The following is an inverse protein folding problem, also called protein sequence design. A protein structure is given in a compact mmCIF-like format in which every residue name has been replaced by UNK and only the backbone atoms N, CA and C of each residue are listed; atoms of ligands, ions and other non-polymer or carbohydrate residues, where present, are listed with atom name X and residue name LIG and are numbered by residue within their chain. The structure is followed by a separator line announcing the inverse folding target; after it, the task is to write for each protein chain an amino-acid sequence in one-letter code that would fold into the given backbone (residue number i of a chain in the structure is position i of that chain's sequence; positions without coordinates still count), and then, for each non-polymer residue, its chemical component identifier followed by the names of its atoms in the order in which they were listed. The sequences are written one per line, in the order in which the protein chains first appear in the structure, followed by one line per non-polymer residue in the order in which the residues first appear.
data_IF_858289056141
#
_entry.id   IF_858289056141
#
_cell.length_a   1.000
_cell.length_b   1.000
_cell.length_c   1.000
_cell.angle_alpha   90.00
_cell.angle_beta   90.00
_cell.angle_gamma   90.00
#
_symmetry.space_group_name_H-M   'P 1'
#
loop_
_entity.id
_entity.type
_entity.pdbx_description
1 polymer ?
#
# COMPACT_ATOMS: atom_id res chain seq x y z
N UNK A 1 -26.41 28.95 15.82
CA UNK A 1 -27.02 27.96 14.41
C UNK A 1 -26.08 27.22 13.86
N UNK A 2 -25.04 27.94 13.83
CA UNK A 2 -23.86 26.99 13.00
C UNK A 2 -22.89 26.32 13.32
N UNK A 3 -22.85 25.74 14.76
CA UNK A 3 -22.30 24.92 15.40
C UNK A 3 -23.70 23.59 15.75
N UNK A 4 -24.70 23.83 15.31
CA UNK A 4 -25.77 22.89 15.47
C UNK A 4 -25.89 21.59 13.98
N UNK A 5 -25.64 22.78 12.84
CA UNK A 5 -25.68 22.37 11.51
C UNK A 5 -24.49 21.52 11.30
N UNK A 6 -23.08 21.99 12.13
CA UNK A 6 -21.63 21.31 11.92
C UNK A 6 -21.82 19.96 12.77
N UNK A 7 -22.65 19.98 13.70
CA UNK A 7 -22.84 18.85 14.17
C UNK A 7 -23.80 17.89 13.76
N UNK A 8 -24.67 18.70 13.13
CA UNK A 8 -25.14 17.25 12.04
C UNK A 8 -24.64 16.69 10.92
N UNK A 9 -23.75 17.90 10.34
CA UNK A 9 -23.54 17.18 9.10
C UNK A 9 -22.12 15.91 9.74
N UNK A 10 -21.29 16.96 10.49
CA UNK A 10 -20.41 15.61 11.24
C UNK A 10 -21.16 14.13 11.80
N UNK A 11 -22.19 14.05 12.37
CA UNK A 11 -22.59 13.04 13.06
C UNK A 11 -23.03 12.20 11.39
N UNK A 12 -23.74 13.17 10.30
CA UNK A 12 -24.68 12.32 9.33
C UNK A 12 -23.11 11.22 8.55
N UNK A 13 -22.03 12.51 8.00
CA UNK A 13 -21.18 11.83 7.26
C UNK A 13 -20.25 10.90 8.43
N UNK A 14 -19.78 10.69 9.39
CA UNK A 14 -19.71 10.28 9.74
C UNK A 14 -20.08 8.62 10.00
N UNK A 15 -21.59 8.38 10.13
CA UNK A 15 -22.40 7.67 10.28
C UNK A 15 -22.49 6.82 8.82
N UNK A 16 -22.79 7.55 7.99
CA UNK A 16 -22.16 6.91 6.61
C UNK A 16 -21.37 6.26 5.92
N UNK A 17 -19.93 7.49 6.55
CA UNK A 17 -18.63 7.03 5.82
C UNK A 17 -17.85 5.85 7.06
N UNK A 18 -18.10 6.16 7.93
CA UNK A 18 -17.55 5.28 9.13
C UNK A 18 -16.98 4.10 9.18
N UNK A 19 -17.76 3.74 8.59
CA UNK A 19 -17.73 1.51 8.20
C UNK A 19 -16.65 1.46 7.77
N UNK A 20 -16.71 2.53 6.24
CA UNK A 20 -15.70 2.42 5.11
C UNK A 20 -13.91 3.05 6.10
N UNK A 21 -14.14 3.98 6.19
CA UNK A 21 -12.80 4.60 7.05
C UNK A 21 -12.42 3.42 8.24
N UNK A 22 -12.82 2.85 8.99
CA UNK A 22 -12.88 1.91 10.02
C UNK A 22 -12.17 0.76 9.55
N UNK A 23 -12.54 0.03 8.03
CA UNK A 23 -12.12 -0.79 7.67
C UNK A 23 -10.74 -0.61 6.91
N UNK A 24 -10.70 0.91 6.41
CA UNK A 24 -9.11 0.52 5.74
C UNK A 24 -8.41 1.42 6.40
N UNK A 25 -8.92 1.81 7.59
CA UNK A 25 -8.01 2.31 8.82
C UNK A 25 -6.97 0.55 9.46
N UNK A 26 -8.26 -0.19 9.45
CA UNK A 26 -7.68 -1.17 10.20
C UNK A 26 -6.97 -2.08 9.11
N UNK A 27 -7.15 -2.52 8.08
CA UNK A 27 -6.12 -3.10 7.45
C UNK A 27 -4.96 -2.42 6.69
N UNK A 28 -5.32 -0.57 7.01
CA UNK A 28 -3.17 0.01 6.82
C UNK A 28 -2.80 -0.91 7.89
N UNK A 29 -3.41 -0.40 9.17
CA UNK A 29 -2.76 -1.04 10.20
C UNK A 29 -1.97 -2.53 9.94
N UNK A 30 -2.83 -3.40 9.26
CA UNK A 30 -2.16 -4.66 9.37
C UNK A 30 -1.03 -4.61 7.92
N UNK A 31 -1.55 -3.72 6.97
CA UNK A 31 -0.48 -3.78 5.95
C UNK A 31 0.93 -2.97 5.95
N UNK A 32 0.97 -2.04 7.32
CA UNK A 32 2.02 -1.03 7.27
C UNK A 32 3.19 -2.07 7.92
N UNK A 33 3.31 -3.35 8.24
CA UNK A 33 3.97 -3.83 8.84
C UNK A 33 4.38 -5.54 8.04
N UNK A 34 3.86 -5.47 6.59
CA UNK A 34 3.66 -6.38 5.60
C UNK A 34 4.80 -6.90 5.49
N UNK A 35 5.74 -6.35 5.42
CA UNK A 35 7.55 -6.71 4.75
C UNK A 35 7.82 -7.58 6.32
N UNK A 36 7.87 -7.06 7.35
CA UNK A 36 7.98 -7.93 8.38
C UNK A 36 7.12 -8.95 8.75
N UNK A 37 6.13 -8.81 8.89
CA UNK A 37 5.27 -9.96 8.79
C UNK A 37 5.12 -11.21 7.46
N UNK A 38 5.29 -10.86 6.73
CA UNK A 38 5.51 -12.17 5.34
C UNK A 38 6.45 -12.76 5.82
N UNK A 39 7.56 -12.72 6.47
CA UNK A 39 8.88 -12.97 6.45
C UNK A 39 8.72 -14.42 7.60
N UNK A 40 7.93 -13.71 8.88
CA UNK A 40 7.66 -14.55 10.29
C UNK A 40 6.16 -15.09 9.55
N UNK A 41 5.27 -15.31 8.61
CA UNK A 41 4.11 -15.88 8.39
C UNK A 41 4.87 -17.07 7.45
N UNK A 42 5.53 -16.99 6.07
CA UNK A 42 5.64 -17.39 5.24
C UNK A 42 7.07 -18.04 4.94
N UNK A 43 8.31 -18.02 6.07
CA UNK A 43 9.92 -18.15 6.39
C UNK A 43 10.02 -19.08 4.53
N UNK A 44 9.39 -20.17 4.59
CA UNK A 44 9.25 -21.36 3.93
C UNK A 44 9.41 -20.67 2.26
N UNK A 45 8.95 -19.65 1.78
CA UNK A 45 8.77 -19.06 0.72
C UNK A 45 9.38 -17.97 0.30
N UNK A 46 10.20 -16.80 1.20
CA UNK A 46 10.96 -15.52 1.31
C UNK A 46 12.65 -15.98 1.96
N UNK A 47 12.98 -17.51 2.19
CA UNK A 47 13.91 -17.57 2.61
C UNK A 47 14.44 -19.17 1.52
N UNK A 48 15.24 -18.56 1.33
CA UNK A 48 16.20 -20.32 0.61
C UNK A 48 15.90 -21.46 1.77
N UNK A 49 15.92 -22.08 0.96
CA UNK A 49 15.84 -23.87 1.60
C UNK A 49 17.23 -24.31 1.74
N UNK A 50 17.58 -23.97 0.76
CA UNK A 50 19.34 -25.02 0.78
C UNK A 50 20.22 -24.28 1.14
N UNK A 51 21.03 -24.63 2.05
CA UNK A 51 22.58 -24.21 2.48
C UNK A 51 22.90 -23.46 1.10
N UNK A 52 23.39 -22.04 1.24
CA UNK A 52 24.19 -21.36 -0.14
C UNK A 52 25.71 -21.10 0.83
N UNK A 53 26.62 -22.19 -0.28
CA UNK A 53 27.28 -22.19 0.35
C UNK A 53 28.60 -20.71 -0.23
N UNK A 54 29.60 -20.00 0.76
CA UNK A 54 30.27 -19.21 0.21
C UNK A 54 30.53 -18.80 -1.39
N UNK A 55 30.41 -19.87 -2.39
CA UNK A 55 30.52 -19.50 -3.45
C UNK A 55 29.91 -19.92 -4.74
N UNK A 56 28.80 -19.84 -4.26
CA UNK A 56 27.31 -19.97 -4.97
C UNK A 56 27.38 -18.73 -5.66
N UNK A 57 27.27 -19.11 -7.22
CA UNK A 57 27.39 -17.78 -8.32
C UNK A 57 26.03 -17.94 -8.92
N UNK A 58 25.47 -16.67 -8.50
CA UNK A 58 23.82 -16.78 -9.30
C UNK A 58 23.88 -16.92 -10.60
N UNK A 59 22.46 -17.61 -10.69
CA UNK A 59 21.86 -17.69 -12.26
C UNK A 59 21.82 -17.08 -12.59
N UNK A 60 21.63 -17.01 -13.91
CA UNK A 60 22.13 -16.26 -15.28
C UNK A 60 20.25 -15.73 -15.16
N UNK A 61 19.75 -14.23 -14.94
CA UNK A 61 18.19 -13.83 -14.92
C UNK A 61 17.55 -14.40 -15.96
N UNK A 62 17.65 -14.15 -16.99
CA UNK A 62 16.80 -14.96 -18.22
C UNK A 62 16.75 -16.56 -18.08
N UNK A 63 17.61 -17.56 -17.46
CA UNK A 63 17.17 -18.49 -17.05
C UNK A 63 16.19 -19.00 -16.13
N UNK A 64 16.67 -17.68 -14.62
CA UNK A 64 15.39 -18.35 -14.37
C UNK A 64 14.04 -17.39 -14.65
N UNK A 65 13.82 -16.26 -15.20
CA UNK A 65 12.61 -16.20 -15.83
C UNK A 65 11.96 -17.72 -16.49
N UNK A 66 12.62 -18.53 -17.48
CA UNK A 66 12.71 -19.59 -18.12
C UNK A 66 11.98 -20.17 -17.04
N UNK A 67 12.78 -20.51 -16.00
CA UNK A 67 12.28 -21.21 -14.74
C UNK A 67 10.93 -21.15 -14.38
N UNK A 68 10.90 -19.73 -14.23
CA UNK A 68 9.44 -19.41 -13.77
C UNK A 68 8.46 -19.65 -14.17
N UNK A 69 8.59 -18.96 -15.60
CA UNK A 69 7.58 -18.86 -16.74
C UNK A 69 7.20 -20.53 -17.35
N UNK A 70 7.98 -21.38 -17.12
CA UNK A 70 7.76 -23.22 -17.28
C UNK A 70 6.98 -23.11 -16.12
N UNK A 71 7.09 -22.66 -14.32
CA UNK A 71 6.09 -23.32 -13.48
C UNK A 71 4.88 -22.57 -13.47
N UNK A 72 4.40 -21.32 -14.47
CA UNK A 72 3.24 -21.08 -14.24
C UNK A 72 2.29 -21.80 -15.40
N UNK A 73 0.76 -21.89 -15.33
CA UNK A 73 0.16 -22.17 -15.98
C UNK A 73 0.31 -21.95 -17.75
N UNK A 74 -0.18 -22.55 -18.58
CA UNK A 74 0.06 -21.80 -20.11
C UNK A 74 -1.50 -20.61 -20.02
N UNK A 75 0.19 -19.22 -20.66
CA UNK A 75 -0.97 -18.22 -20.95
C UNK A 75 -0.75 -17.20 -19.74
N UNK A 76 -0.02 -17.20 -19.11
CA UNK A 76 0.17 -16.26 -17.81
C UNK A 76 1.69 -16.10 -18.13
N UNK A 77 1.63 -15.01 -17.81
CA UNK A 77 2.93 -14.21 -18.55
C UNK A 77 3.48 -13.42 -17.13
N UNK A 78 4.76 -13.59 -16.78
CA UNK A 78 5.73 -12.86 -15.96
C UNK A 78 5.50 -11.64 -16.06
N UNK A 79 5.91 -10.33 -15.64
CA UNK A 79 5.00 -8.77 -15.57
C UNK A 79 5.99 -7.98 -15.15
N UNK A 80 7.26 -8.77 -14.03
CA UNK A 80 7.33 -8.43 -12.91
C UNK A 80 8.53 -9.19 -11.84
N UNK A 81 9.92 -8.56 -11.75
CA UNK A 81 10.52 -9.35 -10.71
C UNK A 81 10.75 -8.84 -9.45
N UNK A 82 10.68 -9.09 -8.34
CA UNK A 82 11.42 -8.55 -7.33
C UNK A 82 12.74 -9.40 -6.96
N UNK A 83 13.73 -8.99 -7.16
CA UNK A 83 15.33 -9.73 -6.84
C UNK A 83 15.34 -8.98 -5.67
N UNK A 84 15.87 -10.06 -4.50
CA UNK A 84 16.94 -9.39 -3.41
C UNK A 84 18.52 -9.58 -2.95
N UNK A 85 19.27 -8.83 -3.12
CA UNK A 85 20.63 -9.25 -3.01
C UNK A 85 21.00 -9.76 -1.79
N UNK A 86 20.18 -9.85 -0.52
CA UNK A 86 20.79 -11.15 1.01
C UNK A 86 20.26 -12.33 -0.06
N UNK A 87 21.57 -12.74 0.52
CA UNK A 87 22.10 -14.34 -0.45
C UNK A 87 21.26 -15.71 0.65
N UNK A 88 20.53 -15.26 1.53
CA UNK A 88 19.21 -16.12 2.07
C UNK A 88 17.59 -15.60 1.44
N UNK A 89 17.93 -14.86 0.72
CA UNK A 89 16.35 -14.79 -0.28
C UNK A 89 15.85 -15.07 -1.43
N UNK A 90 14.90 -15.67 -1.36
CA UNK A 90 14.57 -16.09 -2.50
C UNK A 90 13.68 -14.70 -3.76
N UNK A 91 14.35 -14.85 -4.47
CA UNK A 91 13.81 -14.13 -6.02
C UNK A 91 12.10 -14.25 -6.12
N UNK A 92 11.85 -13.18 -6.44
CA UNK A 92 10.25 -13.35 -6.88
C UNK A 92 9.67 -13.05 -7.97
N UNK A 93 9.32 -13.56 -9.14
CA UNK A 93 8.56 -13.35 -10.45
C UNK A 93 6.83 -13.39 -10.24
N UNK A 94 6.63 -12.36 -10.87
CA UNK A 94 5.47 -11.84 -10.81
C UNK A 94 4.46 -12.25 -12.26
N UNK A 95 3.70 -12.99 -11.86
CA UNK A 95 2.62 -12.55 -13.31
C UNK A 95 1.69 -12.13 -12.76
N UNK A 96 0.93 -10.95 -13.43
CA UNK A 96 -0.33 -9.90 -13.04
C UNK A 96 -1.01 -9.13 -14.49
N UNK A 97 -2.24 -9.98 -14.41
CA UNK A 97 -3.20 -9.68 -15.31
C UNK A 97 -4.82 -8.80 -14.76
N UNK A 98 -4.87 -7.68 -14.81
CA UNK A 98 -6.07 -7.05 -14.56
C UNK A 98 -7.13 -6.70 -15.37
N UNK A 99 -8.43 -7.09 -15.31
CA UNK A 99 -9.33 -6.43 -16.08
C UNK A 99 -9.89 -5.12 -14.98
N UNK A 100 -9.61 -3.73 -15.23
CA UNK A 100 -9.57 -2.56 -14.79
C UNK A 100 -11.34 -1.99 -14.99
N UNK A 101 -12.20 -2.78 -15.97
CA UNK A 101 -13.68 -2.36 -15.70
C UNK A 101 -14.34 -3.66 -14.64
N UNK A 102 -13.82 -4.69 -13.99
CA UNK A 102 -14.49 -5.74 -13.45
C UNK A 102 -15.17 -5.27 -12.05
N UNK A 103 -16.12 -5.96 -11.46
CA UNK A 103 -16.71 -5.43 -10.10
C UNK A 103 -16.09 -6.83 -9.22
N UNK A 104 -15.41 -6.51 -8.05
CA UNK A 104 -15.09 -7.19 -7.12
C UNK A 104 -13.52 -7.81 -7.74
N UNK A 105 -13.22 -8.04 -6.54
CA UNK A 105 -11.47 -8.41 -6.54
C UNK A 105 -11.09 -9.57 -7.08
N UNK A 106 -12.32 -11.04 -7.51
CA UNK A 106 -11.88 -12.14 -7.91
C UNK A 106 -12.15 -12.10 -9.65
N UNK A 107 -12.80 -10.88 -10.10
CA UNK A 107 -13.11 -10.66 -11.53
C UNK A 107 -11.94 -9.78 -11.99
N UNK A 108 -11.58 -8.81 -10.57
CA UNK A 108 -9.98 -8.09 -10.97
C UNK A 108 -9.30 -8.10 -11.62
N UNK A 109 -9.20 -9.58 -10.75
CA UNK A 109 -7.84 -10.01 -11.06
C UNK A 109 -7.88 -11.22 -12.14
N UNK A 110 -7.55 -11.32 -13.69
CA UNK A 110 -7.68 -12.22 -13.88
C UNK A 110 -6.69 -13.23 -13.83
N UNK A 111 -5.37 -13.17 -13.49
CA UNK A 111 -4.50 -14.02 -12.50
C UNK A 111 -3.55 -12.68 -11.88
N UNK A 112 -3.51 -13.88 -10.71
CA UNK A 112 -2.12 -12.87 -9.64
C UNK A 112 -1.37 -13.85 -9.20
N UNK A 113 -0.37 -14.37 -9.86
CA UNK A 113 0.65 -15.29 -8.87
C UNK A 113 1.62 -14.94 -9.09
N UNK A 114 2.44 -15.10 -8.23
CA UNK A 114 4.02 -15.28 -7.48
C UNK A 114 4.76 -16.65 -7.74
N UNK A 115 6.03 -16.70 -8.00
CA UNK A 115 6.90 -17.77 -8.40
C UNK A 115 7.83 -17.28 -7.51
N UNK A 116 8.28 -18.07 -6.15
CA UNK A 116 9.46 -18.34 -5.32
C UNK A 116 10.59 -18.83 -5.95
N UNK A 117 11.98 -18.51 -6.48
CA UNK A 117 12.76 -19.11 -6.62
C UNK A 117 14.27 -19.15 -6.02
N UNK A 118 14.75 -19.94 -5.82
CA UNK A 118 15.94 -19.85 -5.13
C UNK A 118 16.90 -19.41 -6.59
N UNK A 119 17.81 -18.36 -6.14
CA UNK A 119 18.48 -17.78 -7.30
C UNK A 119 19.50 -18.55 -7.57
N UNK A 120 20.62 -19.03 -6.69
CA UNK A 120 21.54 -19.86 -6.81
C UNK A 120 21.05 -21.54 -7.32
N UNK A 121 20.29 -21.88 -7.23
CA UNK A 121 20.07 -23.56 -7.90
C UNK A 121 18.81 -23.38 -8.77
N UNK A 122 18.07 -21.90 -9.11
CA UNK A 122 16.88 -22.52 -9.98
C UNK A 122 15.42 -22.99 -9.16
N UNK A 123 15.55 -23.79 -8.08
CA UNK A 123 14.35 -24.53 -7.36
C UNK A 123 13.66 -23.19 -7.21
N UNK A 124 12.33 -24.15 -7.78
CA UNK A 124 10.76 -23.24 -7.43
C UNK A 124 10.67 -23.70 -5.92
N UNK A 125 10.57 -22.60 -5.17
CA UNK A 125 10.11 -23.18 -3.85
C UNK A 125 8.88 -23.52 -3.52
N UNK A 126 8.04 -21.98 -4.62
CA UNK A 126 6.90 -22.22 -3.90
C UNK A 126 5.97 -21.17 -5.44
N UNK A 127 4.83 -22.01 -5.61
CA UNK A 127 3.99 -21.21 -6.60
C UNK A 127 2.81 -20.84 -6.04
N UNK A 128 2.13 -19.24 -5.68
CA UNK A 128 1.17 -18.79 -4.57
C UNK A 128 0.13 -18.54 -5.61
N UNK A 129 -1.03 -18.21 -5.34
CA UNK A 129 -1.90 -17.31 -5.81
C UNK A 129 -2.75 -16.51 -5.21
N UNK A 130 -1.76 -15.50 -5.93
CA UNK A 130 -2.19 -14.32 -4.79
C UNK A 130 -3.04 -13.24 -4.61
N UNK A 131 -4.06 -13.76 -5.25
CA UNK A 131 -5.80 -13.65 -5.44
C UNK A 131 -5.85 -13.49 -3.97
N UNK A 132 -5.95 -14.96 -3.35
CA UNK A 132 -6.18 -15.39 -1.82
C UNK A 132 -5.35 -15.11 -0.83
N UNK A 133 -4.35 -14.99 -1.47
CA UNK A 133 -3.16 -14.99 -0.56
C UNK A 133 -3.62 -13.36 0.83
N UNK A 134 -3.39 -13.84 2.07
CA UNK A 134 -3.88 -13.04 3.31
C UNK A 134 -3.50 -11.62 3.39
N UNK A 135 -2.22 -11.26 2.88
CA UNK A 135 -1.55 -10.01 2.85
C UNK A 135 -2.27 -8.90 1.44
N UNK A 136 -2.33 -9.68 0.64
CA UNK A 136 -3.03 -9.40 -0.88
C UNK A 136 -4.61 -8.74 -0.61
N UNK A 137 -5.08 -9.87 0.42
CA UNK A 137 -6.49 -9.15 0.62
C UNK A 137 -6.99 -8.23 1.50
N UNK A 138 -5.88 -7.97 2.53
CA UNK A 138 -5.68 -7.21 3.32
C UNK A 138 -5.66 -5.99 2.70
N UNK A 139 -4.44 -5.74 1.66
CA UNK A 139 -3.99 -4.78 0.62
C UNK A 139 -5.97 -4.26 0.01
N UNK A 140 -6.45 -4.99 -0.57
CA UNK A 140 -7.01 -4.79 -1.70
C UNK A 140 -8.71 -4.39 -0.75
N UNK A 141 -8.83 -4.77 0.58
CA UNK A 141 -9.21 -4.07 1.76
C UNK A 141 -9.07 -2.46 1.72
N UNK A 142 -7.94 -2.74 2.01
CA UNK A 142 -7.45 -1.10 2.27
C UNK A 142 -7.73 0.13 0.65
N UNK A 143 -7.52 -0.76 -0.15
CA UNK A 143 -7.05 0.31 -1.45
C UNK A 143 -8.71 0.39 -2.26
N UNK A 144 -9.62 -0.72 -2.34
CA UNK A 144 -10.72 -0.57 -3.02
C UNK A 144 -11.97 -2.11 -2.32
N UNK A 145 -11.75 -1.97 -0.94
CA UNK A 145 -12.55 -2.83 -0.28
C UNK A 145 -12.81 -3.74 -1.49
N UNK A 146 -12.31 -4.77 -1.75
CA UNK A 146 -12.39 -5.77 -2.52
C UNK A 146 -13.48 -5.40 -3.73
N UNK A 147 -13.90 -4.08 -3.81
CA UNK A 147 -14.76 -3.79 -5.02
C UNK A 147 -14.17 -3.87 -6.64
N UNK A 148 -13.34 -4.01 -6.44
CA UNK A 148 -12.42 -4.02 -8.20
C UNK A 148 -12.07 -2.33 -8.29
N UNK A 149 -11.17 -2.39 -9.06
CA UNK A 149 -10.32 -0.28 -9.08
C UNK A 149 -11.74 0.58 -9.51
N UNK A 150 -12.42 0.32 -10.38
CA UNK A 150 -13.49 1.22 -10.52
C UNK A 150 -14.22 1.40 -9.85
N UNK A 151 -14.87 0.59 -8.63
CA UNK A 151 -15.86 0.99 -8.11
C UNK A 151 -15.02 1.42 -6.65
N UNK A 152 -14.43 -0.02 -5.73
CA UNK A 152 -13.80 0.59 -5.22
C UNK A 152 -12.63 2.06 -4.56
N UNK A 153 -12.15 1.89 -5.64
CA UNK A 153 -11.32 3.40 -5.85
C UNK A 153 -12.44 4.78 -5.74
N UNK A 154 -13.60 4.70 -6.37
CA UNK A 154 -14.35 5.65 -6.19
C UNK A 154 -15.10 5.76 -4.40
N UNK A 155 -15.33 4.62 -4.23
CA UNK A 155 -15.60 4.63 -2.69
C UNK A 155 -15.01 4.63 -1.91
N UNK A 156 -13.69 4.45 -1.59
CA UNK A 156 -12.73 4.90 -0.99
C UNK A 156 -12.36 6.10 -1.25
N UNK A 157 -11.79 6.39 -2.21
CA UNK A 157 -11.39 8.03 -2.33
C UNK A 157 -12.59 9.33 -1.79
N UNK A 158 -13.95 8.72 -2.14
CA UNK A 158 -14.61 9.94 -1.98
C UNK A 158 -14.68 9.88 -0.40
N UNK A 159 -14.82 8.72 0.40
CA UNK A 159 -14.61 8.38 1.98
C UNK A 159 -14.04 9.33 2.38
N UNK A 160 -12.40 9.26 2.02
CA UNK A 160 -11.30 9.73 2.21
C UNK A 160 -11.33 11.25 2.37
N UNK A 161 -11.98 12.00 1.36
CA UNK A 161 -12.54 13.11 1.15
C UNK A 161 -13.59 13.32 2.31
N UNK A 162 -14.92 12.57 2.13
CA UNK A 162 -15.58 13.26 3.80
C UNK A 162 -14.81 13.15 5.00
N UNK A 163 -14.04 12.15 4.99
CA UNK A 163 -13.12 11.99 6.11
C UNK A 163 -12.65 13.11 6.29
N UNK A 164 -11.54 13.87 5.77
CA UNK A 164 -11.06 15.31 5.68
C UNK A 164 -11.95 15.78 6.56
N UNK A 165 -13.22 16.52 5.85
CA UNK A 165 -14.08 17.14 5.99
C UNK A 165 -14.79 16.54 7.44
N UNK A 166 -14.71 15.37 7.90
CA UNK A 166 -15.68 15.24 9.44
C UNK A 166 -14.17 15.23 10.51
N UNK A 167 -12.63 15.37 9.96
CA UNK A 167 -11.30 16.10 10.64
C UNK A 167 -12.06 17.14 10.77
N UNK A 168 -11.92 17.76 10.09
CA UNK A 168 -11.86 19.67 10.32
C UNK A 168 -13.53 20.12 10.88
N UNK A 169 -14.50 19.64 10.46
CA UNK A 169 -15.55 19.77 11.51
C UNK A 169 -15.62 19.61 13.03
N UNK A 170 -14.67 17.88 13.11
CA UNK A 170 -14.27 17.79 14.50
C UNK A 170 -13.07 18.61 15.21
N UNK A 171 -12.69 19.39 14.81
CA UNK A 171 -11.82 20.27 15.58
C UNK A 171 -12.79 21.52 15.53
N UNK A 172 -13.60 21.88 14.72
CA UNK A 172 -14.54 23.13 14.97
C UNK A 172 -15.84 23.04 16.01
N UNK A 173 -15.92 21.83 16.17
CA UNK A 173 -16.75 21.14 17.32
C UNK A 173 -16.14 21.56 18.56
N UNK A 174 -15.14 20.77 18.45
CA UNK A 174 -14.28 20.67 19.52
C UNK A 174 -13.28 22.02 20.56
N UNK A 175 -13.67 22.71 19.48
CA UNK A 175 -13.02 24.05 20.03
C UNK A 175 -14.00 24.97 21.15
N UNK A 176 -13.46 25.26 22.60
CA UNK A 176 -13.91 25.81 23.23
C UNK A 176 -14.48 27.04 23.01
N UNK A 177 -15.71 27.41 23.47
CA UNK A 177 -15.89 29.18 23.61
C UNK A 177 -15.60 29.93 24.55
N UNK A 178 -15.04 29.55 25.83
CA UNK A 178 -13.98 29.83 26.87
C UNK A 178 -13.30 29.46 26.99
N UNK A 179 -12.05 29.89 27.17
CA UNK A 179 -10.96 29.17 27.34
C UNK A 179 -10.55 29.25 29.04
N UNK A 180 -10.79 28.19 29.82
CA UNK A 180 -10.72 28.08 30.65
C UNK A 180 -9.58 26.28 31.26
N UNK A 181 -8.88 26.66 32.65
CA UNK A 181 -8.11 25.91 33.18
C UNK A 181 -8.54 24.52 33.19
N UNK A 182 -9.87 24.15 34.04
CA UNK A 182 -11.01 23.26 34.41
C UNK A 182 -11.21 22.74 33.32
N UNK A 183 -11.96 23.44 32.27
CA UNK A 183 -12.10 22.94 30.66
C UNK A 183 -11.59 22.75 29.68
N UNK A 184 -10.24 22.75 29.70
CA UNK A 184 -9.22 22.30 29.20
C UNK A 184 -8.78 21.17 29.58
N UNK A 185 -8.64 20.76 30.84
CA UNK A 185 -8.26 19.84 31.49
C UNK A 185 -9.39 18.69 31.36
N UNK A 186 -10.43 19.02 31.33
CA UNK A 186 -11.51 17.94 30.88
C UNK A 186 -11.74 17.69 29.49
N UNK A 187 -11.00 18.39 28.68
CA UNK A 187 -11.28 18.13 27.12
C UNK A 187 -10.31 17.61 26.24
N UNK A 188 -8.82 17.58 27.45
CA UNK A 188 -7.56 16.58 26.64
C UNK A 188 -7.28 15.40 27.62
N UNK A 189 -7.72 15.50 29.50
CA UNK A 189 -7.76 14.37 29.83
C UNK A 189 -9.04 13.37 30.33
N UNK A 190 -8.51 11.88 30.20
CA UNK A 190 -9.36 10.77 30.51
C UNK A 190 -9.93 11.01 32.10
N UNK A 191 -11.54 10.87 31.84
CA UNK A 191 -12.31 10.50 33.59
C UNK A 191 -12.28 9.05 33.34
N UNK A 192 -11.60 8.03 34.35
CA UNK A 192 -12.20 6.84 33.79
C UNK A 192 -13.11 6.60 35.09
N UNK A 193 -13.73 7.50 36.08
CA UNK A 193 -14.87 7.28 36.42
C UNK A 193 -16.34 7.53 36.23
N UNK A 194 -16.52 7.94 35.23
CA UNK A 194 -17.38 8.50 34.35
C UNK A 194 -18.17 7.10 33.57
N UNK A 195 -19.53 7.61 33.81
CA UNK A 195 -20.19 6.47 33.25
C UNK A 195 -19.97 6.39 31.86
N UNK A 196 -20.66 4.75 31.50
CA UNK A 196 -19.99 4.52 29.57
C UNK A 196 -20.43 4.91 28.74
N UNK A 197 -21.72 5.79 28.57
CA UNK A 197 -22.13 7.09 27.45
C UNK A 197 -21.49 8.43 27.72
N UNK A 198 -20.64 8.42 29.11
CA UNK A 198 -19.82 9.62 29.10
C UNK A 198 -18.41 9.54 28.46
N UNK A 199 -17.46 8.30 29.11
CA UNK A 199 -16.51 7.74 28.55
C UNK A 199 -16.27 7.59 27.05
N UNK A 200 -17.57 7.26 26.37
CA UNK A 200 -17.20 6.67 24.83
C UNK A 200 -17.37 8.44 24.08
N UNK A 201 -17.88 9.47 24.45
CA UNK A 201 -17.79 10.34 24.36
C UNK A 201 -16.34 11.31 23.90
N UNK A 202 -15.59 11.18 25.34
CA UNK A 202 -14.69 11.70 26.13
C UNK A 202 -13.84 10.90 24.97
N UNK A 203 -13.69 9.95 25.18
CA UNK A 203 -12.83 8.98 24.28
C UNK A 203 -12.67 9.59 22.67
N UNK A 204 -13.76 9.41 21.78
CA UNK A 204 -14.26 10.13 20.78
C UNK A 204 -13.47 11.31 20.81
N UNK A 205 -13.78 12.54 21.82
CA UNK A 205 -13.78 13.92 21.72
C UNK A 205 -11.57 14.37 21.84
N UNK A 206 -11.14 13.10 22.89
CA UNK A 206 -9.89 13.21 23.39
C UNK A 206 -8.86 12.41 21.88
N UNK A 207 -9.25 11.36 21.99
CA UNK A 207 -8.70 10.66 20.79
C UNK A 207 -8.58 11.32 19.30
N UNK A 208 -9.77 11.63 18.88
CA UNK A 208 -10.04 12.50 17.66
C UNK A 208 -9.14 14.00 17.69
N UNK A 209 -8.75 14.19 18.67
CA UNK A 209 -8.17 15.57 18.59
C UNK A 209 -6.56 15.04 18.40
N UNK A 210 -5.85 14.29 19.67
CA UNK A 210 -4.45 13.66 19.32
C UNK A 210 -4.27 13.06 18.15
N UNK A 211 -5.15 12.15 17.03
CA UNK A 211 -4.82 11.76 16.20
C UNK A 211 -5.28 12.60 15.09
N UNK A 212 -5.92 14.20 14.95
CA UNK A 212 -6.09 14.79 13.86
C UNK A 212 -5.20 15.32 12.62
N UNK A 213 -3.90 15.43 13.16
CA UNK A 213 -2.83 15.90 12.64
C UNK A 213 -2.49 14.73 11.80
N UNK A 214 -2.33 13.41 12.69
CA UNK A 214 -1.67 12.24 11.84
C UNK A 214 -2.70 11.94 10.73
N UNK A 215 -4.12 11.58 11.22
CA UNK A 215 -5.12 11.43 10.56
C UNK A 215 -5.30 12.36 9.25
N UNK A 216 -4.93 13.40 9.61
CA UNK A 216 -5.32 14.55 7.95
C UNK A 216 -3.98 14.19 7.06
N UNK A 217 -2.76 14.01 7.80
CA UNK A 217 -1.55 13.72 6.65
C UNK A 217 -1.56 12.56 5.84
N UNK A 218 -2.47 11.40 6.57
CA UNK A 218 -2.28 10.02 5.99
C UNK A 218 -3.06 9.93 5.13
N UNK A 219 -4.62 10.84 5.04
CA UNK A 219 -5.85 11.10 4.40
C UNK A 219 -5.41 12.15 3.06
N UNK A 220 -3.98 12.94 3.49
CA UNK A 220 -4.08 13.71 2.24
C UNK A 220 -3.41 12.62 1.13
N UNK A 221 -2.30 12.27 1.95
CA UNK A 221 -1.67 11.33 1.39
C UNK A 221 -2.11 10.13 0.42
N UNK A 222 -3.35 9.63 0.94
CA UNK A 222 -4.12 8.13 0.23
C UNK A 222 -5.16 9.20 -0.77
N UNK A 223 -5.72 10.57 -0.51
CA UNK A 223 -5.83 10.87 -2.03
C UNK A 223 -4.97 11.45 -3.13
N UNK A 224 -4.08 11.54 -2.92
CA UNK A 224 -2.64 11.64 -3.70
C UNK A 224 -2.68 10.34 -4.05
N UNK A 225 -2.89 9.69 -3.76
CA UNK A 225 -2.44 8.17 -4.05
C UNK A 225 -3.74 7.68 -5.32
N UNK A 226 -5.24 8.07 -4.62
CA UNK A 226 -6.25 7.60 -5.26
C UNK A 226 -6.77 8.78 -6.74
N UNK A 227 -6.14 9.92 -6.97
CA UNK A 227 -6.91 10.81 -8.07
C UNK A 227 -5.23 11.35 -8.35
N UNK A 228 -5.04 11.35 -9.38
CA UNK A 228 -4.06 11.84 -10.47
C UNK A 228 -3.93 12.78 -10.11
N UNK A 229 -4.53 13.80 -10.62
CA UNK A 229 -4.99 15.21 -10.42
C UNK A 229 -4.47 15.53 -8.95
N UNK A 230 -4.69 15.47 -8.20
CA UNK A 230 -4.09 16.00 -6.79
C UNK A 230 -2.67 14.98 -6.49
N UNK A 231 -2.30 13.96 -7.11
CA UNK A 231 -1.11 13.80 -7.34
C UNK A 231 -0.08 14.76 -7.63
N UNK A 232 -0.62 15.38 -8.64
CA UNK A 232 0.09 16.43 -9.62
C UNK A 232 0.11 17.55 -8.78
N UNK A 233 -1.01 18.02 -8.06
CA UNK A 233 -1.05 19.41 -7.27
C UNK A 233 0.03 19.43 -6.31
N UNK A 234 0.30 18.19 -5.33
CA UNK A 234 0.67 17.49 -4.42
C UNK A 234 2.18 17.26 -4.93
N UNK A 235 2.85 16.74 -6.30
CA UNK A 235 4.09 16.92 -5.73
C UNK A 235 4.51 18.48 -6.50
N UNK A 236 3.98 19.00 -7.49
CA UNK A 236 4.04 20.51 -7.66
C UNK A 236 4.40 20.95 -6.65
N UNK A 237 3.33 21.38 -5.33
CA UNK A 237 3.34 21.85 -3.79
C UNK A 237 4.93 21.49 -3.07
N UNK A 238 5.12 20.36 -3.74
CA UNK A 238 6.55 20.00 -2.72
C UNK A 238 7.75 20.11 -3.18
N UNK A 239 7.78 20.14 -4.56
CA UNK A 239 9.11 20.62 -5.66
C UNK A 239 9.46 21.92 -5.92
N UNK A 240 8.04 22.97 -5.67
CA UNK A 240 7.76 24.07 -6.52
C UNK A 240 7.66 24.22 -7.69
N UNK A 241 7.09 24.97 -8.09
CA UNK A 241 6.77 24.76 -9.56
C UNK A 241 7.33 25.02 -10.43
N UNK A 242 8.45 24.86 -10.35
CA UNK A 242 9.63 24.67 -11.52
C UNK A 242 10.13 23.38 -12.20
N UNK A 243 9.39 21.98 -11.07
CA UNK A 243 10.22 20.51 -11.23
C UNK A 243 8.84 19.96 -12.15
N UNK A 244 8.12 20.99 -13.43
CA UNK A 244 7.15 20.09 -14.17
C UNK A 244 7.98 19.37 -14.89
N UNK A 245 8.87 20.10 -15.53
CA UNK A 245 10.34 19.31 -16.43
C UNK A 245 10.72 17.75 -16.34
N UNK A 246 10.79 17.61 -15.51
CA UNK A 246 11.34 16.56 -14.68
C UNK A 246 10.31 14.87 -14.88
N UNK A 247 9.37 15.67 -14.54
CA UNK A 247 7.98 14.58 -14.58
C UNK A 247 7.58 13.90 -15.83
N UNK A 248 7.74 14.76 -16.78
CA UNK A 248 7.27 14.48 -18.39
C UNK A 248 8.41 14.20 -18.83
N UNK A 249 10.00 13.95 -18.64
CA UNK A 249 11.13 13.21 -19.24
C UNK A 249 11.06 11.25 -18.58
N UNK A 250 9.94 10.82 -17.90
CA UNK A 250 10.20 9.80 -18.24
C UNK A 250 10.64 9.11 -19.80
N UNK A 251 11.71 8.77 -20.36
CA UNK A 251 12.22 9.14 -21.69
C UNK A 251 11.58 7.83 -21.87
N UNK A 252 10.71 8.30 -22.68
CA UNK A 252 10.09 6.90 -23.71
C UNK A 252 11.27 6.50 -24.27
N UNK A 253 11.99 5.44 -23.76
CA UNK A 253 13.02 4.07 -23.77
C UNK A 253 12.41 3.47 -25.11
N UNK A 254 12.69 3.85 -26.02
CA UNK A 254 12.30 3.39 -27.63
C UNK A 254 12.98 1.70 -27.51
N UNK A 255 12.12 0.72 -27.35
CA UNK A 255 12.57 -0.68 -27.75
C UNK A 255 13.65 -0.82 -28.56
N UNK A 256 14.68 -1.35 -28.62
CA UNK A 256 15.15 -1.32 -30.13
C UNK A 256 15.20 -3.36 -29.70
N UNK A 257 14.67 -4.13 -30.52
CA UNK A 257 14.68 -5.59 -30.45
C UNK A 257 16.08 -5.86 -30.09
N UNK A 258 16.74 -6.18 -29.50
CA UNK A 258 18.06 -6.55 -29.48
C UNK A 258 18.26 -8.20 -28.66
N UNK A 259 19.17 -9.15 -29.25
CA UNK A 259 18.91 -10.44 -28.61
C UNK A 259 18.92 -10.02 -27.11
N UNK A 260 17.81 -10.46 -26.65
CA UNK A 260 17.57 -10.53 -25.26
C UNK A 260 17.78 -11.08 -24.10
N UNK A 261 18.06 -12.43 -24.31
CA UNK A 261 18.91 -13.25 -23.16
C UNK A 261 20.25 -12.53 -22.28
N UNK A 262 20.89 -11.59 -23.48
CA UNK A 262 22.30 -11.40 -22.41
C UNK A 262 21.89 -9.70 -22.07
N UNK A 263 21.01 -9.26 -22.33
CA UNK A 263 20.41 -7.54 -22.16
C UNK A 263 20.20 -7.63 -20.62
N UNK A 264 19.56 -8.36 -20.38
CA UNK A 264 18.42 -8.72 -18.77
C UNK A 264 19.92 -9.12 -18.05
N UNK A 265 20.26 -9.90 -18.56
CA UNK A 265 21.42 -10.43 -17.46
C UNK A 265 22.54 -9.33 -17.41
N UNK A 266 23.12 -8.43 -18.29
CA UNK A 266 23.73 -7.31 -18.02
C UNK A 266 23.86 -6.37 -17.37
N UNK A 267 22.11 -6.15 -18.06
CA UNK A 267 21.79 -5.01 -16.87
C UNK A 267 21.48 -5.56 -15.30
N UNK A 268 21.16 -6.38 -15.06
CA UNK A 268 21.59 -6.74 -13.88
C UNK A 268 22.65 -6.80 -13.18
N UNK A 269 23.61 -7.32 -13.73
CA UNK A 269 25.10 -6.77 -13.39
C UNK A 269 25.51 -5.44 -13.04
N UNK A 270 25.50 -5.04 -13.88
CA UNK A 270 25.74 -3.25 -13.90
C UNK A 270 25.05 -2.67 -12.88
N UNK A 271 23.58 -2.87 -12.43
CA UNK A 271 23.00 -2.36 -11.32
C UNK A 271 23.60 -3.06 -10.31
N UNK A 272 23.85 -4.49 -10.16
CA UNK A 272 24.56 -4.88 -8.88
C UNK A 272 25.53 -3.79 -8.22
N UNK A 273 26.44 -3.95 -9.50
CA UNK A 273 27.78 -2.99 -9.83
C UNK A 273 27.84 -1.36 -8.94
N UNK A 274 26.61 -0.63 -9.58
CA UNK A 274 26.47 0.60 -9.08
C UNK A 274 25.87 0.50 -7.82
N UNK A 275 24.92 -0.04 -7.57
CA UNK A 275 24.15 -0.47 -6.35
C UNK A 275 24.40 -1.73 -5.91
N UNK A 276 25.45 -1.89 -4.90
CA UNK A 276 25.85 -2.82 -4.08
C UNK A 276 25.06 -3.24 -2.63
N UNK A 277 24.67 -2.20 -2.26
CA UNK A 277 24.16 -2.15 -0.65
C UNK A 277 22.19 -2.54 -0.99
N UNK A 278 22.06 -1.81 -2.11
CA UNK A 278 20.46 -1.95 -2.35
C UNK A 278 20.12 -3.45 -1.95
N UNK A 279 18.97 -3.40 -0.98
CA UNK A 279 18.10 -4.24 -0.18
C UNK A 279 16.96 -5.43 -1.17
N UNK A 280 16.98 -4.72 -2.73
CA UNK A 280 15.78 -5.21 -3.41
C UNK A 280 15.56 -4.05 -5.08
N UNK A 281 15.87 -4.76 -5.70
CA UNK A 281 15.56 -4.37 -7.41
C UNK A 281 14.49 -5.12 -7.84
N UNK A 282 14.04 -4.16 -8.84
CA UNK A 282 12.19 -4.51 -9.47
C UNK A 282 12.19 -3.86 -10.73
#
# INVERSE_FOLDING_TARGET
MIKAGLLWLHKWLGLFTGLVVFIVSLSGCFYVFYDELKLIVYPQKYYTQDSVGENSKLLPLTQLIDIAQNALPKGEKISRTDLYLSPDRTWIFRALKTDEHAFGNNQYYIYHKRVFINPYSGKVQAVENSKTEFFQIVLQLHMNLLLGAMVGHWVVGISVIIFIIILITGVVLWWPKKWTIKKLKRQLWFDFKVKWKRLNYDLHQILGLYSVIFALLIACTGIAFTFPAFKTFYVKSLNGFDSTKEIEQQEKFEYVPQNQSKILDNALNFTISKHPNADMMS
#
